data_IF_795671223053
#
_entry.id   IF_795671223053
#
_cell.length_a   1.000
_cell.length_b   1.000
_cell.length_c   1.000
_cell.angle_alpha   90.00
_cell.angle_beta   90.00
_cell.angle_gamma   90.00
#
_symmetry.space_group_name_H-M   'P 1'
#
loop_
_entity.id
_entity.type
_entity.pdbx_description
1 polymer ?
#
# COMPACT_ATOMS: atom_id res chain seq x y z
N UNK A 1 -40.79 -6.89 15.52
CA UNK A 1 -39.25 -6.53 15.73
C UNK A 1 -38.51 -6.11 14.17
N UNK A 2 -38.39 -4.39 14.47
CA UNK A 2 -38.30 -3.56 13.32
C UNK A 2 -37.21 -4.25 12.64
N UNK A 3 -37.44 -3.68 11.69
CA UNK A 3 -36.12 -3.87 10.43
C UNK A 3 -35.66 -2.29 10.36
N UNK A 4 -34.15 -2.23 10.89
CA UNK A 4 -33.21 -1.60 10.80
C UNK A 4 -33.15 -1.41 9.73
N UNK A 5 -33.41 0.21 9.03
CA UNK A 5 -33.05 0.68 7.99
C UNK A 5 -31.94 0.44 7.46
N UNK A 6 -31.53 -0.85 6.52
CA UNK A 6 -30.45 -1.20 5.82
C UNK A 6 -30.00 0.82 5.19
N UNK A 7 -28.44 0.99 5.83
CA UNK A 7 -28.12 2.19 5.08
C UNK A 7 -27.54 1.70 3.56
N UNK A 8 -27.87 2.01 2.65
CA UNK A 8 -27.84 1.60 1.02
C UNK A 8 -26.62 2.18 0.96
N UNK A 9 -25.47 1.10 1.70
CA UNK A 9 -23.57 1.21 0.85
C UNK A 9 -23.63 0.99 -0.18
N UNK A 10 -22.64 1.81 -0.68
CA UNK A 10 -22.90 1.99 -2.59
C UNK A 10 -21.32 0.93 -3.02
N UNK A 11 -21.36 -0.14 -2.73
CA UNK A 11 -20.19 -1.05 -3.22
C UNK A 11 -19.98 -0.97 -4.75
N UNK A 12 -20.89 -0.51 -5.09
CA UNK A 12 -20.57 -0.47 -6.92
C UNK A 12 -19.97 0.18 -7.54
N UNK A 13 -19.78 1.43 -6.61
CA UNK A 13 -18.53 2.18 -7.04
C UNK A 13 -17.05 2.14 -6.93
N UNK A 14 -16.87 0.99 -6.12
CA UNK A 14 -15.49 0.39 -5.71
C UNK A 14 -15.17 -0.32 -7.26
N UNK A 15 -16.30 -1.25 -7.15
CA UNK A 15 -16.52 -2.76 -8.38
C UNK A 15 -16.20 -1.73 -9.74
N UNK A 16 -16.89 -0.81 -10.19
CA UNK A 16 -16.47 -0.71 -11.44
C UNK A 16 -15.32 0.43 -11.27
N UNK A 17 -14.94 0.85 -10.51
CA UNK A 17 -12.86 1.50 -10.36
C UNK A 17 -12.44 0.32 -10.34
N UNK A 18 -12.64 -1.38 -9.93
CA UNK A 18 -11.84 -1.96 -9.92
C UNK A 18 -12.16 -2.50 -10.90
N UNK A 19 -12.59 -2.55 -12.39
CA UNK A 19 -13.19 -2.82 -13.54
C UNK A 19 -13.49 -4.46 -13.38
N UNK A 20 -14.61 -4.23 -12.33
CA UNK A 20 -15.33 -5.52 -12.41
C UNK A 20 -16.33 -5.64 -13.98
N UNK A 21 -16.37 -6.68 -14.20
CA UNK A 21 -16.93 -7.28 -15.51
C UNK A 21 -18.54 -6.84 -15.34
N UNK A 22 -19.32 -6.07 -16.33
CA UNK A 22 -20.75 -5.83 -16.13
C UNK A 22 -21.55 -6.90 -15.83
N UNK A 23 -21.41 -7.69 -16.48
CA UNK A 23 -22.06 -8.97 -15.89
C UNK A 23 -22.24 -9.31 -14.53
N UNK A 24 -20.91 -9.16 -14.10
CA UNK A 24 -20.88 -9.78 -12.56
C UNK A 24 -21.24 -8.62 -11.20
N UNK A 25 -21.77 -7.43 -12.02
CA UNK A 25 -21.50 -6.24 -10.71
C UNK A 25 -22.82 -6.58 -10.63
N UNK A 26 -24.06 -7.01 -10.11
CA UNK A 26 -24.65 -8.00 -10.20
C UNK A 26 -24.57 -8.46 -8.19
N UNK A 27 -22.86 -8.90 -8.20
CA UNK A 27 -22.54 -9.02 -7.06
C UNK A 27 -22.02 -8.33 -5.87
N UNK A 28 -21.87 -6.99 -6.49
CA UNK A 28 -21.60 -6.12 -5.97
C UNK A 28 -22.51 -5.18 -5.03
N UNK A 29 -23.75 -5.71 -4.59
CA UNK A 29 -25.22 -5.56 -4.00
C UNK A 29 -25.34 -6.19 -3.67
N UNK A 30 -25.47 -6.25 -2.02
CA UNK A 30 -26.01 -6.89 -1.35
C UNK A 30 -27.65 -7.88 -0.98
N UNK A 31 -28.38 -6.79 -1.33
CA UNK A 31 -29.25 -6.99 -1.64
C UNK A 31 -30.13 -8.34 -2.96
N UNK A 32 -28.92 -7.99 -3.95
CA UNK A 32 -29.07 -8.87 -5.38
C UNK A 32 -28.58 -10.11 -4.99
N UNK A 33 -27.51 -10.42 -4.19
CA UNK A 33 -27.26 -11.72 -3.97
C UNK A 33 -28.09 -12.14 -2.90
N UNK A 34 -28.66 -11.70 -1.87
CA UNK A 34 -29.55 -12.31 -1.02
C UNK A 34 -30.64 -12.90 -2.14
N UNK A 35 -31.30 -11.84 -2.75
CA UNK A 35 -32.43 -12.48 -3.34
C UNK A 35 -32.47 -13.38 -4.77
N UNK A 36 -31.02 -13.77 -5.25
CA UNK A 36 -30.52 -14.22 -6.12
C UNK A 36 -30.76 -13.87 -7.68
N UNK A 37 -31.02 -12.14 -7.57
CA UNK A 37 -30.52 -11.45 -8.73
C UNK A 37 -29.74 -10.90 -9.13
N UNK A 38 -28.35 -11.76 -9.22
CA UNK A 38 -27.32 -10.89 -9.70
C UNK A 38 -26.99 -11.19 -11.00
N UNK A 39 -27.61 -11.65 -11.52
CA UNK A 39 -28.10 -11.81 -13.05
C UNK A 39 -27.12 -12.67 -13.94
N UNK A 40 -26.26 -13.77 -12.85
CA UNK A 40 -25.05 -14.37 -13.57
C UNK A 40 -24.89 -15.40 -12.49
N UNK A 41 -24.26 -16.89 -13.43
CA UNK A 41 -23.86 -17.53 -12.15
C UNK A 41 -22.79 -17.39 -11.62
N UNK A 42 -22.50 -17.69 -10.04
CA UNK A 42 -21.15 -17.50 -9.32
C UNK A 42 -19.66 -17.90 -10.15
N UNK A 43 -19.84 -19.15 -10.74
CA UNK A 43 -19.04 -19.27 -11.86
C UNK A 43 -18.26 -18.60 -12.91
N UNK A 44 -19.15 -18.06 -13.41
CA UNK A 44 -18.58 -17.17 -14.23
C UNK A 44 -18.12 -15.84 -14.32
N UNK A 45 -18.23 -15.22 -12.85
CA UNK A 45 -17.86 -14.38 -12.32
C UNK A 45 -16.61 -14.84 -11.52
N UNK A 46 -15.77 -15.96 -11.31
CA UNK A 46 -15.39 -16.57 -10.26
C UNK A 46 -13.81 -15.20 -10.46
N UNK A 47 -13.24 -14.77 -11.95
CA UNK A 47 -11.69 -13.44 -12.18
C UNK A 47 -12.40 -12.80 -11.37
N UNK A 48 -13.53 -12.38 -11.30
CA UNK A 48 -14.22 -10.99 -10.73
C UNK A 48 -14.27 -10.80 -9.08
N UNK A 49 -14.41 -11.94 -8.63
CA UNK A 49 -14.18 -12.43 -7.27
C UNK A 49 -13.61 -11.75 -6.09
N UNK A 50 -12.55 -11.60 -6.48
CA UNK A 50 -11.21 -11.11 -5.79
C UNK A 50 -11.49 -9.64 -5.18
N UNK A 51 -11.96 -8.65 -6.49
CA UNK A 51 -12.29 -7.23 -6.75
C UNK A 51 -13.67 -7.45 -5.75
N UNK A 52 -14.56 -8.36 -6.42
CA UNK A 52 -15.58 -7.88 -5.38
C UNK A 52 -15.64 -7.77 -4.23
N UNK A 53 -15.42 -9.39 -3.86
CA UNK A 53 -15.25 -9.58 -2.49
C UNK A 53 -13.90 -8.28 -1.44
N UNK A 54 -13.16 -7.54 -1.98
CA UNK A 54 -12.07 -6.74 -1.51
C UNK A 54 -13.22 -5.34 -0.79
N UNK A 55 -14.14 -5.32 -1.86
CA UNK A 55 -14.91 -4.08 -2.25
C UNK A 55 -16.22 -4.18 -1.64
N UNK A 56 -16.49 -4.97 -1.35
CA UNK A 56 -17.78 -5.87 0.10
C UNK A 56 -17.11 -5.11 1.45
N UNK A 57 -16.23 -5.74 1.47
CA UNK A 57 -15.04 -5.77 2.95
C UNK A 57 -15.10 -4.25 3.18
N UNK A 58 -15.32 -3.33 2.30
CA UNK A 58 -14.74 -1.42 2.37
C UNK A 58 -13.95 -1.53 2.92
N UNK A 59 -12.81 -2.34 3.06
CA UNK A 59 -12.07 -2.20 4.24
C UNK A 59 -11.96 -2.06 5.62
N UNK A 60 -12.81 -3.00 6.03
CA UNK A 60 -13.25 -3.35 7.49
C UNK A 60 -12.80 -4.53 7.52
N UNK A 61 -12.46 -5.12 8.91
CA UNK A 61 -12.11 -6.12 9.68
C UNK A 61 -13.73 -6.93 10.27
N UNK A 62 -14.36 -7.58 9.63
CA UNK A 62 -15.96 -8.00 9.48
C UNK A 62 -15.23 -9.67 10.65
N UNK A 63 -13.89 -10.07 10.32
CA UNK A 63 -13.35 -11.43 10.94
C UNK A 63 -14.13 -11.71 12.62
N UNK A 64 -13.79 -11.23 13.73
CA UNK A 64 -14.84 -11.04 15.05
C UNK A 64 -16.00 -11.42 14.76
N UNK A 65 -16.98 -10.77 14.11
CA UNK A 65 -18.40 -11.29 13.68
C UNK A 65 -18.14 -12.60 12.85
N UNK A 66 -17.41 -12.84 11.92
CA UNK A 66 -18.05 -13.62 10.92
C UNK A 66 -17.51 -15.12 12.70
N UNK A 67 -16.40 -15.24 13.37
CA UNK A 67 -16.13 -15.91 14.12
C UNK A 67 -17.27 -16.52 15.18
N UNK A 68 -17.80 -15.45 15.81
CA UNK A 68 -19.16 -15.29 16.96
C UNK A 68 -20.05 -15.98 15.90
N UNK A 69 -20.39 -15.84 14.53
CA UNK A 69 -21.83 -16.12 13.67
C UNK A 69 -21.31 -17.71 13.21
N UNK A 70 -19.96 -18.22 13.53
CA UNK A 70 -19.71 -19.95 13.81
C UNK A 70 -18.72 -19.90 12.14
N UNK A 71 -18.47 -18.81 11.65
CA UNK A 71 -17.66 -19.24 10.13
C UNK A 71 -16.06 -19.31 10.41
N UNK A 72 -16.11 -21.09 9.65
CA UNK A 72 -15.34 -21.80 10.21
C UNK A 72 -13.60 -20.67 9.32
N UNK A 73 -12.53 -20.75 10.27
CA UNK A 73 -11.20 -20.35 9.91
C UNK A 73 -10.87 -20.27 8.44
N UNK A 74 -11.17 -21.23 7.71
CA UNK A 74 -10.85 -21.66 6.16
C UNK A 74 -12.11 -20.81 5.29
N UNK A 75 -12.78 -20.02 6.09
CA UNK A 75 -14.01 -19.31 4.99
C UNK A 75 -13.79 -17.68 5.67
N UNK A 76 -13.17 -17.39 6.62
CA UNK A 76 -12.98 -16.15 6.90
C UNK A 76 -12.23 -15.06 6.10
N UNK A 77 -11.09 -15.68 5.31
CA UNK A 77 -11.16 -15.14 3.89
C UNK A 77 -11.98 -13.83 3.56
N UNK A 78 -13.11 -14.05 3.02
CA UNK A 78 -13.96 -13.39 2.62
C UNK A 78 -14.38 -12.54 3.59
N UNK A 79 -14.58 -12.58 5.19
CA UNK A 79 -15.03 -11.72 6.32
C UNK A 79 -13.75 -10.52 6.24
N UNK A 80 -12.66 -10.66 5.84
CA UNK A 80 -11.98 -9.82 5.40
C UNK A 80 -11.77 -9.45 3.72
N UNK A 81 -12.31 -9.37 3.29
CA UNK A 81 -12.63 -8.79 1.84
C UNK A 81 -11.39 -9.61 0.98
N UNK A 82 -11.08 -10.81 1.39
CA UNK A 82 -9.83 -11.78 0.22
C UNK A 82 -10.69 -13.07 0.07
N UNK A 83 -10.40 -13.28 -1.25
CA UNK A 83 -11.09 -14.33 -1.90
C UNK A 83 -9.55 -15.38 -2.15
N UNK A 84 -10.21 -16.54 -1.59
CA UNK A 84 -9.66 -17.63 -1.99
C UNK A 84 -9.89 -18.61 -3.11
N UNK A 85 -9.66 -18.28 -4.39
CA UNK A 85 -9.96 -19.40 -5.95
C UNK A 85 -10.40 -20.73 -5.41
N UNK A 86 -11.42 -21.73 -5.84
CA UNK A 86 -11.20 -23.08 -5.80
C UNK A 86 -10.23 -23.32 -6.34
N UNK A 87 -9.11 -24.24 -5.86
CA UNK A 87 -8.72 -24.97 -7.01
C UNK A 87 -8.56 -26.71 -6.45
N UNK A 88 -8.07 -27.45 -7.60
CA UNK A 88 -8.01 -29.14 -7.00
C UNK A 88 -7.20 -29.46 -6.15
N UNK A 89 -6.17 -27.84 -5.46
CA UNK A 89 -6.09 -28.36 -3.78
C UNK A 89 -7.30 -28.75 -2.55
N UNK A 90 -7.09 -30.05 -2.22
CA UNK A 90 -7.79 -30.57 -1.03
C UNK A 90 -8.21 -29.28 0.11
N UNK A 91 -7.40 -28.58 0.11
CA UNK A 91 -7.52 -26.98 1.00
C UNK A 91 -8.54 -26.46 0.38
N UNK A 92 -8.88 -26.00 -1.09
CA UNK A 92 -9.99 -25.42 -1.80
C UNK A 92 -11.20 -25.65 -1.86
N UNK A 93 -11.14 -26.74 -1.56
CA UNK A 93 -12.38 -27.80 -2.27
C UNK A 93 -13.05 -27.46 -0.91
N UNK A 94 -13.19 -27.25 -0.40
CA UNK A 94 -14.26 -26.70 0.73
C UNK A 94 -15.31 -25.47 0.22
N UNK A 95 -16.48 -25.64 0.09
CA UNK A 95 -16.91 -24.53 -0.17
C UNK A 95 -17.33 -23.59 0.64
N UNK A 96 -17.57 -22.39 0.66
CA UNK A 96 -17.72 -21.71 2.41
C UNK A 96 -19.26 -21.05 1.79
N UNK A 97 -19.95 -21.36 0.75
CA UNK A 97 -21.42 -20.63 0.09
C UNK A 97 -22.52 -20.66 1.28
N UNK A 98 -22.35 -22.01 2.29
CA UNK A 98 -23.23 -22.04 3.29
C UNK A 98 -23.28 -21.41 4.20
N UNK A 99 -21.87 -20.20 3.89
CA UNK A 99 -21.80 -19.43 5.24
C UNK A 99 -22.28 -17.98 4.88
N UNK A 100 -23.01 -17.66 3.20
CA UNK A 100 -22.77 -16.35 2.89
C UNK A 100 -23.70 -15.57 3.59
N UNK A 101 -24.95 -16.08 4.08
CA UNK A 101 -25.88 -15.46 4.61
C UNK A 101 -25.47 -14.33 5.79
N UNK A 102 -24.43 -15.14 6.34
CA UNK A 102 -24.00 -15.15 8.11
C UNK A 102 -22.67 -13.83 7.79
N UNK A 103 -22.04 -13.94 6.36
CA UNK A 103 -20.72 -13.34 6.40
C UNK A 103 -21.66 -11.97 5.67
N UNK A 104 -22.61 -12.12 5.09
CA UNK A 104 -22.97 -10.61 4.48
C UNK A 104 -23.64 -10.13 5.91
N UNK A 105 -24.52 -10.49 6.68
CA UNK A 105 -25.55 -9.89 7.85
C UNK A 105 -23.67 -9.16 8.21
N UNK A 106 -22.72 -10.06 8.83
CA UNK A 106 -21.31 -9.18 9.60
C UNK A 106 -21.17 -8.10 8.69
N UNK A 107 -20.87 -7.95 7.04
CA UNK A 107 -20.47 -7.16 6.70
C UNK A 107 -21.72 -6.18 6.40
N UNK A 108 -22.43 -6.00 6.66
CA UNK A 108 -23.61 -4.69 6.76
C UNK A 108 -23.75 -4.25 7.90
N UNK A 109 -23.84 -5.09 9.12
CA UNK A 109 -23.57 -4.85 10.55
C UNK A 109 -22.36 -3.89 10.55
N UNK A 110 -21.37 -4.17 10.31
CA UNK A 110 -19.61 -4.03 10.34
C UNK A 110 -19.88 -2.45 9.41
N UNK A 111 -20.56 -2.35 8.83
CA UNK A 111 -20.39 -0.94 7.54
C UNK A 111 -20.55 0.06 8.51
N UNK A 112 -21.86 0.25 9.40
CA UNK A 112 -22.59 0.86 10.59
C UNK A 112 -21.55 1.07 11.42
N UNK A 113 -20.57 0.34 11.88
CA UNK A 113 -19.97 0.06 13.44
C UNK A 113 -18.29 0.46 13.52
N UNK A 114 -17.72 -0.01 12.51
CA UNK A 114 -16.53 -0.20 12.14
C UNK A 114 -15.68 1.07 11.40
N UNK A 115 -14.80 1.58 12.18
CA UNK A 115 -14.03 2.40 11.37
C UNK A 115 -13.42 2.14 9.80
N UNK A 116 -13.19 2.70 8.83
CA UNK A 116 -13.10 2.56 7.69
C UNK A 116 -11.01 2.37 7.88
N UNK A 117 -10.49 2.35 6.86
CA UNK A 117 -8.93 2.04 6.55
C UNK A 117 -8.41 3.34 6.81
N UNK A 118 -7.46 3.87 7.59
CA UNK A 118 -6.51 4.82 7.34
C UNK A 118 -6.18 5.07 5.87
N UNK A 119 -6.07 6.41 5.45
CA UNK A 119 -5.41 6.47 3.75
C UNK A 119 -4.44 7.58 3.98
N UNK A 120 -3.94 7.99 2.55
CA UNK A 120 -2.64 8.37 2.32
C UNK A 120 -1.60 8.10 3.42
N UNK A 121 -1.00 6.78 3.68
CA UNK A 121 -0.14 6.51 4.90
C UNK A 121 1.06 7.35 4.33
N UNK A 122 2.13 7.64 4.83
CA UNK A 122 3.64 8.65 3.82
C UNK A 122 4.37 7.74 5.41
N UNK A 123 5.21 7.40 4.94
CA UNK A 123 6.82 6.74 5.92
C UNK A 123 8.06 7.89 5.75
N UNK A 124 8.38 8.44 6.39
CA UNK A 124 9.64 8.99 6.17
C UNK A 124 10.68 8.39 7.45
N UNK A 125 11.82 7.99 6.61
CA UNK A 125 13.04 8.06 7.62
C UNK A 125 13.49 9.36 8.25
N UNK A 126 13.66 9.47 9.26
CA UNK A 126 14.14 10.96 10.26
C UNK A 126 15.51 10.42 11.04
N UNK A 127 15.53 9.64 11.20
CA UNK A 127 17.04 9.36 11.94
C UNK A 127 17.33 7.63 10.97
N UNK A 128 18.95 7.21 11.36
CA UNK A 128 19.28 5.79 11.10
C UNK A 128 18.31 5.26 12.29
N UNK A 129 18.14 5.13 13.26
CA UNK A 129 17.47 4.67 14.30
C UNK A 129 15.32 4.35 14.14
N UNK A 130 14.90 4.96 13.58
CA UNK A 130 13.88 5.99 13.84
C UNK A 130 13.42 6.30 12.20
N UNK A 131 11.66 6.30 12.15
CA UNK A 131 10.93 6.23 10.76
C UNK A 131 9.87 7.50 11.93
N UNK A 132 8.92 8.55 10.65
CA UNK A 132 8.15 8.94 10.87
C UNK A 132 6.95 8.29 10.00
N UNK A 133 5.73 8.35 10.84
CA UNK A 133 4.63 7.31 10.02
C UNK A 133 3.74 8.47 10.32
N UNK A 134 2.75 8.95 8.75
CA UNK A 134 1.53 10.07 8.85
C UNK A 134 0.85 9.00 8.49
N UNK A 135 -0.33 9.75 8.36
CA UNK A 135 -1.60 9.15 7.65
C UNK A 135 -2.91 10.30 7.58
N UNK A 136 -3.88 9.71 6.69
CA UNK A 136 -5.05 10.66 6.75
C UNK A 136 -6.53 10.07 7.75
N UNK A 137 -7.55 10.06 8.73
CA UNK A 137 -8.22 9.20 9.14
C UNK A 137 -9.41 8.71 7.64
N UNK A 138 -9.91 8.07 8.19
CA UNK A 138 -10.91 7.14 7.10
C UNK A 138 -12.21 7.99 6.75
N UNK A 139 -12.66 8.08 5.86
CA UNK A 139 -14.05 8.61 5.40
C UNK A 139 -14.97 8.33 6.39
N UNK A 140 -15.36 7.23 6.50
CA UNK A 140 -16.64 6.49 7.53
C UNK A 140 -16.24 6.53 9.29
N UNK A 141 -16.99 6.97 9.94
CA UNK A 141 -16.36 6.40 11.25
C UNK A 141 -15.47 7.52 11.89
N UNK A 142 -14.80 8.13 11.35
CA UNK A 142 -13.61 8.70 11.50
C UNK A 142 -13.44 9.14 13.28
N UNK A 143 -14.61 9.86 13.61
CA UNK A 143 -15.30 10.24 14.80
C UNK A 143 -15.20 9.06 15.62
N UNK A 144 -15.15 7.84 15.36
CA UNK A 144 -15.34 6.63 16.51
C UNK A 144 -14.56 6.18 16.82
N UNK A 145 -12.78 6.54 16.31
CA UNK A 145 -11.47 5.94 16.65
C UNK A 145 -11.06 6.23 17.92
N UNK A 146 -10.65 5.18 18.72
CA UNK A 146 -10.23 5.69 19.80
C UNK A 146 -8.63 5.33 19.80
N UNK A 147 -7.98 4.07 18.65
CA UNK A 147 -6.84 3.94 18.55
C UNK A 147 -6.12 3.81 17.17
N UNK A 148 -4.98 4.49 16.62
CA UNK A 148 -4.42 3.49 15.44
C UNK A 148 -3.27 2.45 16.30
N UNK A 149 -2.78 1.40 15.63
CA UNK A 149 -1.89 0.78 15.31
C UNK A 149 -1.51 0.91 14.34
N UNK A 150 0.00 0.91 14.62
CA UNK A 150 1.00 1.00 13.39
C UNK A 150 2.18 -0.46 13.70
N UNK A 151 2.01 -1.14 12.35
CA UNK A 151 2.91 -2.12 12.15
C UNK A 151 3.84 -1.57 11.65
N UNK A 152 5.49 -2.37 11.71
CA UNK A 152 6.50 -1.90 11.55
C UNK A 152 7.18 -3.34 11.14
N UNK A 153 6.91 -3.64 10.14
CA UNK A 153 7.80 -5.15 9.52
C UNK A 153 8.95 -4.94 8.92
N UNK A 154 10.12 -5.30 9.73
CA UNK A 154 11.61 -5.53 9.24
C UNK A 154 11.70 -6.49 8.38
N UNK A 155 12.27 -6.03 6.77
CA UNK A 155 12.22 -7.23 5.84
C UNK A 155 13.95 -7.21 5.61
N UNK A 156 14.12 -8.77 5.02
CA UNK A 156 15.34 -8.81 5.30
C UNK A 156 15.88 -8.76 3.90
N UNK A 157 15.05 -8.06 2.88
CA UNK A 157 15.59 -7.73 1.39
C UNK A 157 15.01 -6.83 0.97
N UNK A 158 15.59 -5.96 -0.20
CA UNK A 158 14.69 -4.87 -1.20
C UNK A 158 13.75 -5.14 -1.68
N UNK A 159 13.27 -6.11 -1.98
CA UNK A 159 12.32 -7.17 -3.02
C UNK A 159 12.07 -8.12 -2.10
N UNK A 160 10.95 -8.95 -1.93
CA UNK A 160 10.01 -9.50 -1.35
C UNK A 160 9.80 -10.71 -1.94
N UNK A 161 10.08 -10.86 -3.39
CA UNK A 161 9.99 -12.10 -4.25
C UNK A 161 11.21 -13.30 -3.91
N UNK A 162 11.59 -13.51 -3.04
CA UNK A 162 13.05 -14.88 -2.90
C UNK A 162 12.03 -15.87 -2.12
N UNK A 163 10.78 -16.83 -2.43
CA UNK A 163 10.98 -18.06 -1.69
C UNK A 163 11.82 -19.00 -2.09
N UNK A 164 13.03 -18.73 -2.69
CA UNK A 164 14.42 -19.41 -3.34
C UNK A 164 15.15 -19.46 -1.57
N UNK A 165 14.93 -20.22 -0.57
CA UNK A 165 15.63 -20.61 0.24
C UNK A 165 17.09 -21.40 -0.42
N UNK A 166 18.25 -21.40 -0.87
CA UNK A 166 19.25 -21.53 -1.22
C UNK A 166 20.34 -20.90 -0.35
N UNK A 167 20.31 -21.40 1.06
CA UNK A 167 21.25 -21.11 1.74
C UNK A 167 23.15 -21.93 1.11
N UNK A 168 24.05 -20.89 0.37
CA UNK A 168 25.00 -20.89 0.38
C UNK A 168 26.07 -19.59 0.16
N UNK A 169 26.75 -18.90 1.21
CA UNK A 169 27.75 -18.15 1.37
C UNK A 169 28.56 -18.07 3.28
N UNK A 170 29.03 -18.82 3.44
CA UNK A 170 29.58 -17.95 4.49
C UNK A 170 29.81 -16.81 4.67
N UNK A 171 29.28 -16.10 5.26
CA UNK A 171 30.07 -14.67 5.37
C UNK A 171 29.18 -14.54 6.84
N UNK A 172 30.28 -14.36 7.49
CA UNK A 172 29.93 -14.20 9.51
C UNK A 172 28.98 -12.50 9.60
N UNK A 173 27.92 -12.96 8.87
CA UNK A 173 26.91 -11.71 8.98
C UNK A 173 25.62 -11.42 10.05
N UNK A 174 26.20 -10.74 11.21
CA UNK A 174 24.77 -10.88 12.06
C UNK A 174 23.58 -11.13 11.32
N UNK A 175 23.27 -12.44 11.97
CA UNK A 175 21.50 -13.14 11.41
C UNK A 175 20.63 -11.93 11.85
N UNK A 176 20.77 -11.02 11.34
CA UNK A 176 19.52 -10.20 11.74
C UNK A 176 18.14 -10.59 11.08
N UNK A 177 17.28 -11.42 12.34
CA UNK A 177 16.19 -12.27 12.34
C UNK A 177 15.27 -10.86 12.17
N UNK A 178 14.46 -10.59 11.04
CA UNK A 178 13.40 -10.67 10.99
C UNK A 178 12.48 -9.93 12.11
N UNK A 179 11.75 -8.78 12.36
CA UNK A 179 11.52 -8.61 14.05
C UNK A 179 10.44 -7.72 13.11
N UNK A 180 8.82 -7.56 13.87
CA UNK A 180 7.63 -6.73 13.55
C UNK A 180 7.87 -5.70 14.82
N UNK A 181 7.81 -4.20 14.63
CA UNK A 181 7.24 -3.79 16.06
C UNK A 181 6.05 -2.93 15.82
N UNK A 182 5.08 -3.17 17.14
CA UNK A 182 4.07 -2.71 16.88
C UNK A 182 3.57 -1.81 18.22
N UNK A 183 3.46 -0.05 17.53
CA UNK A 183 2.84 0.77 18.56
C UNK A 183 1.77 1.21 18.46
N UNK A 184 0.86 1.17 19.79
CA UNK A 184 -0.11 1.77 19.68
C UNK A 184 -0.40 3.11 19.74
N UNK A 185 -1.51 4.27 19.03
CA UNK A 185 -1.37 5.62 18.91
C UNK A 185 -2.44 6.28 19.61
N UNK A 186 -3.06 6.41 20.79
CA UNK A 186 -4.33 6.41 21.35
C UNK A 186 -4.69 8.24 20.32
N UNK A 187 -5.93 8.09 19.98
CA UNK A 187 -6.05 9.51 19.16
C UNK A 187 -6.48 10.46 20.41
N UNK A 188 -6.13 11.76 20.22
CA UNK A 188 -6.08 12.97 20.93
C UNK A 188 -6.20 14.44 19.59
N UNK A 189 -6.53 15.44 20.38
CA UNK A 189 -6.39 16.26 19.08
C UNK A 189 -5.61 16.36 18.55
N UNK A 190 -5.19 16.40 16.71
CA UNK A 190 -4.36 16.17 15.94
C UNK A 190 -3.40 14.83 15.82
N UNK A 191 -3.53 14.07 16.29
CA UNK A 191 -2.83 12.93 16.16
C UNK A 191 -3.22 12.16 15.17
N UNK A 192 -2.37 12.78 14.08
CA UNK A 192 -2.57 11.73 12.71
C UNK A 192 -1.27 11.07 12.40
N UNK A 193 -0.09 10.85 13.62
CA UNK A 193 1.42 10.58 13.11
C UNK A 193 1.87 9.98 14.28
N UNK A 194 3.15 9.33 14.17
CA UNK A 194 3.80 8.84 14.78
C UNK A 194 5.04 8.67 14.57
N UNK A 195 6.26 8.56 15.57
CA UNK A 195 7.62 8.41 15.41
C UNK A 195 7.95 6.92 16.06
N UNK A 196 8.25 6.27 15.38
CA UNK A 196 8.77 5.07 15.96
C UNK A 196 10.17 4.30 15.85
N UNK A 197 10.30 4.36 16.63
CA UNK A 197 12.53 4.31 16.88
C UNK A 197 12.89 3.19 17.45
N UNK A 198 14.06 2.80 17.19
CA UNK A 198 14.61 1.38 17.91
C UNK A 198 14.78 0.60 16.77
N UNK A 199 15.13 0.97 15.66
CA UNK A 199 15.31 0.50 14.35
C UNK A 199 16.24 0.46 14.23
N UNK A 200 16.65 -0.90 13.09
CA UNK A 200 18.28 -1.29 12.97
C UNK A 200 18.15 0.22 11.57
N UNK A 201 19.66 0.89 11.81
CA UNK A 201 20.43 1.23 10.49
C UNK A 201 20.45 1.05 9.01
N UNK A 202 20.37 1.85 8.17
CA UNK A 202 19.81 1.76 6.25
C UNK A 202 19.17 0.02 6.28
N UNK A 203 17.96 0.59 6.93
CA UNK A 203 17.39 -0.82 6.98
C UNK A 203 15.37 -0.82 6.30
N UNK A 204 15.08 -2.15 5.43
CA UNK A 204 13.62 -1.68 4.53
C UNK A 204 13.02 -2.11 5.61
N UNK A 205 11.88 -1.51 6.00
CA UNK A 205 10.63 -1.62 6.39
C UNK A 205 9.44 -1.64 5.97
N UNK A 206 8.46 -2.48 6.02
CA UNK A 206 7.06 -2.80 5.47
C UNK A 206 6.20 -2.02 6.58
N UNK A 207 5.51 -0.87 6.76
CA UNK A 207 4.76 -0.16 7.11
C UNK A 207 2.98 -0.37 7.30
N UNK A 208 2.28 -0.66 7.77
CA UNK A 208 0.25 -0.31 8.01
C UNK A 208 0.16 0.29 9.27
N UNK A 209 -1.14 1.03 8.90
CA UNK A 209 -1.85 1.52 10.01
C UNK A 209 -3.04 0.89 9.96
N UNK A 210 -3.92 0.46 10.84
CA UNK A 210 -4.47 0.22 11.07
C UNK A 210 -5.66 0.96 12.28
N UNK A 211 -6.82 1.54 11.94
CA UNK A 211 -7.99 2.02 12.77
C UNK A 211 -8.41 1.16 14.05
N UNK A 212 -8.65 1.71 15.21
CA UNK A 212 -9.61 1.06 15.92
C UNK A 212 -10.37 1.48 16.66
N UNK A 213 -11.66 1.43 16.90
CA UNK A 213 -13.00 1.79 17.58
C UNK A 213 -12.97 0.68 18.59
N UNK A 214 -14.09 1.10 19.65
CA UNK A 214 -14.51 0.39 20.48
C UNK A 214 -15.12 -1.12 19.77
N UNK A 215 -15.89 -1.07 18.48
CA UNK A 215 -16.59 -2.21 18.08
C UNK A 215 -15.20 -3.26 17.42
N UNK A 216 -14.13 -2.82 16.81
CA UNK A 216 -12.91 -3.49 16.43
C UNK A 216 -12.42 -2.48 15.80
N UNK A 217 -11.86 -3.28 14.18
CA UNK A 217 -10.57 -2.51 13.68
C UNK A 217 -11.09 -2.30 11.98
N UNK A 218 -10.46 -1.42 12.02
CA UNK A 218 -10.35 -1.49 10.21
C UNK A 218 -9.75 -2.55 9.81
N UNK A 219 -9.63 -2.75 8.27
CA UNK A 219 -8.41 -3.59 7.56
C UNK A 219 -7.26 -2.69 8.04
N UNK A 220 -6.06 -3.56 7.99
CA UNK A 220 -5.02 -2.89 8.02
C UNK A 220 -4.82 -1.97 6.06
N UNK A 221 -4.11 -0.51 6.18
CA UNK A 221 -4.22 0.24 5.11
C UNK A 221 -3.00 -0.55 4.31
N UNK A 222 -2.89 -0.08 3.37
CA UNK A 222 -2.15 -0.25 1.97
C UNK A 222 -0.55 -0.36 2.85
N UNK A 223 0.48 -1.45 2.36
CA UNK A 223 1.78 -1.35 3.08
C UNK A 223 2.76 -0.24 2.39
N UNK A 224 3.16 0.45 2.64
CA UNK A 224 4.10 1.48 2.67
C UNK A 224 5.76 0.85 3.14
N UNK A 225 6.85 1.11 1.96
CA UNK A 225 7.99 0.29 2.01
C UNK A 225 9.01 1.59 2.43
N UNK A 226 9.45 1.84 3.54
CA UNK A 226 10.88 2.97 3.16
C UNK A 226 12.20 2.52 4.42
N UNK A 227 12.88 3.21 4.16
CA UNK A 227 14.15 2.98 4.66
C UNK A 227 14.36 3.85 5.91
N UNK A 228 15.57 3.61 6.92
CA UNK A 228 16.10 4.33 7.96
C UNK A 228 16.66 4.63 6.88
N UNK A 229 17.97 5.90 7.82
CA UNK A 229 18.95 6.56 7.28
C UNK A 229 20.20 5.82 7.47
N UNK A 230 20.84 5.71 7.18
CA UNK A 230 22.53 5.56 6.92
C UNK A 230 22.69 5.95 8.23
N UNK A 231 23.62 5.23 8.66
CA UNK A 231 24.57 6.07 9.96
C UNK A 231 25.18 7.07 10.24
N UNK A 232 23.89 8.24 11.53
CA UNK A 232 24.73 9.08 11.34
C UNK A 232 24.08 10.14 10.82
N UNK A 233 23.20 9.68 9.41
CA UNK A 233 22.20 11.10 9.34
C UNK A 233 20.81 11.04 9.70
N UNK A 234 20.98 12.48 10.20
CA UNK A 234 19.28 12.44 11.27
C UNK A 234 19.13 13.84 10.27
N UNK A 235 17.75 13.84 9.73
CA UNK A 235 17.04 14.82 9.50
C UNK A 235 16.96 15.77 10.39
N UNK A 236 17.64 17.11 9.96
CA UNK A 236 17.51 18.20 10.89
C UNK A 236 15.73 18.72 10.87
N UNK A 237 15.45 18.78 12.20
CA UNK A 237 14.36 19.01 12.52
C UNK A 237 13.25 20.87 11.92
N UNK A 238 14.11 20.97 11.51
CA UNK A 238 13.27 22.32 10.37
C UNK A 238 13.01 21.95 9.28
N UNK A 239 11.54 21.98 8.36
CA UNK A 239 11.25 22.16 7.37
C UNK A 239 12.05 23.30 6.60
N UNK A 240 13.63 22.73 6.30
CA UNK A 240 13.59 23.18 5.07
C UNK A 240 12.81 23.57 3.85
N UNK A 241 12.39 23.97 3.52
CA UNK A 241 11.25 24.09 2.38
C UNK A 241 11.75 23.52 0.88
N UNK A 242 11.52 22.87 0.77
CA UNK A 242 12.00 21.80 -0.07
C UNK A 242 12.80 22.35 -1.42
N UNK A 243 14.13 22.80 -1.97
CA UNK A 243 14.74 23.58 -2.12
C UNK A 243 14.05 23.21 -3.97
N UNK A 244 13.87 24.46 -4.59
CA UNK A 244 13.43 24.71 -5.40
C UNK A 244 14.43 23.89 -6.60
N UNK A 245 13.22 23.24 -7.48
CA UNK A 245 13.98 21.89 -8.35
C UNK A 245 15.07 22.65 -9.08
N UNK A 246 16.04 22.59 -9.62
CA UNK A 246 17.18 23.45 -10.59
C UNK A 246 16.11 22.94 -12.12
N UNK A 247 16.02 24.04 -13.01
CA UNK A 247 15.41 24.15 -14.05
C UNK A 247 16.64 23.33 -15.16
N UNK A 248 16.64 22.13 -15.01
CA UNK A 248 17.29 20.93 -15.99
C UNK A 248 17.58 21.29 -17.48
N UNK A 249 16.41 22.00 -17.82
CA UNK A 249 15.73 22.12 -19.16
C UNK A 249 16.75 23.62 -19.90
N UNK A 250 15.95 24.83 -18.95
CA UNK A 250 16.80 26.07 -19.03
C UNK A 250 18.40 25.67 -19.01
N UNK A 251 19.37 24.91 -17.88
CA UNK A 251 20.35 25.09 -17.80
C UNK A 251 21.04 23.95 -18.98
N UNK A 252 19.85 23.61 -20.03
CA UNK A 252 20.79 22.83 -21.03
C UNK A 252 20.67 23.37 -22.39
N UNK A 253 19.83 24.38 -22.12
CA UNK A 253 19.71 25.58 -23.47
C UNK A 253 20.76 26.30 -23.20
N UNK A 254 21.03 26.97 -21.46
CA UNK A 254 22.01 27.89 -21.63
C UNK A 254 23.52 27.19 -22.27
N UNK A 255 23.76 26.03 -21.76
CA UNK A 255 25.00 25.07 -22.01
C UNK A 255 24.88 24.88 -23.61
N UNK A 256 23.93 25.09 -24.70
CA UNK A 256 24.49 25.03 -26.10
C UNK A 256 23.55 24.30 -26.56
N UNK A 257 22.81 23.06 -25.57
CA UNK A 257 22.00 22.28 -26.37
C UNK A 257 20.92 22.83 -27.33
N UNK A 258 20.73 23.01 -28.45
CA UNK A 258 19.76 23.15 -29.28
C UNK A 258 18.52 22.20 -30.17
N UNK A 259 19.34 21.17 -29.79
CA UNK A 259 18.53 19.82 -30.62
C UNK A 259 17.31 19.38 -29.99
N UNK A 260 15.95 19.51 -30.19
CA UNK A 260 15.00 19.55 -29.35
C UNK A 260 14.48 17.75 -28.88
N UNK A 261 14.97 16.72 -29.36
CA UNK A 261 14.81 15.47 -29.08
C UNK A 261 15.83 15.56 -27.76
N UNK A 262 16.60 16.07 -28.26
CA UNK A 262 18.30 16.27 -26.40
C UNK A 262 17.20 16.95 -25.43
N UNK A 263 16.62 18.10 -25.84
CA UNK A 263 16.29 18.57 -25.04
C UNK A 263 14.85 18.19 -24.00
N UNK A 264 14.08 17.67 -24.89
CA UNK A 264 13.09 16.72 -24.12
C UNK A 264 13.06 15.72 -24.08
N UNK A 265 13.80 14.68 -24.15
CA UNK A 265 14.25 13.12 -23.76
C UNK A 265 15.93 13.48 -23.06
N UNK A 266 16.62 13.99 -22.79
CA UNK A 266 17.38 13.94 -21.91
C UNK A 266 17.93 14.84 -20.91
N UNK A 267 16.83 16.38 -21.25
CA UNK A 267 17.15 17.45 -20.32
C UNK A 267 15.53 17.56 -19.38
N UNK A 268 14.74 16.70 -19.93
CA UNK A 268 13.29 16.77 -18.82
C UNK A 268 13.37 15.22 -18.18
N UNK A 269 13.35 15.39 -16.84
CA UNK A 269 13.63 14.19 -16.00
C UNK A 269 12.20 13.11 -16.06
N UNK A 270 10.98 13.60 -16.29
CA UNK A 270 9.96 12.23 -16.41
C UNK A 270 10.11 11.85 -17.99
N UNK A 271 10.85 12.58 -19.01
CA UNK A 271 10.96 12.07 -20.06
C UNK A 271 12.23 11.33 -20.38
N UNK A 272 12.81 11.51 -19.74
CA UNK A 272 14.52 10.74 -19.81
C UNK A 272 14.46 9.05 -19.17
N UNK A 273 13.47 8.73 -18.76
CA UNK A 273 13.16 7.36 -18.89
C UNK A 273 12.32 6.66 -20.20
N UNK A 274 11.82 7.39 -21.28
CA UNK A 274 11.90 7.19 -22.19
C UNK A 274 12.60 7.19 -23.46
N UNK A 275 14.02 7.21 -23.14
CA UNK A 275 15.06 7.62 -23.87
C UNK A 275 15.47 6.09 -24.67
N UNK A 276 15.32 6.28 -25.78
CA UNK A 276 16.25 5.06 -26.69
C UNK A 276 17.33 5.37 -27.01
N UNK A 277 18.29 4.14 -27.19
CA UNK A 277 19.71 3.74 -27.59
C UNK A 277 19.86 4.61 -28.71
N UNK A 278 18.55 5.00 -29.64
CA UNK A 278 19.02 5.71 -30.54
C UNK A 278 18.70 7.37 -30.53
N UNK A 279 18.48 7.52 -29.26
CA UNK A 279 17.68 9.26 -28.85
C UNK A 279 19.49 9.83 -28.31
N UNK A 280 19.98 8.57 -27.18
CA UNK A 280 21.73 8.85 -26.62
C UNK A 280 22.53 8.60 -27.57
N UNK A 281 22.56 7.98 -28.75
CA UNK A 281 23.48 8.30 -29.71
C UNK A 281 22.93 9.60 -30.56
N UNK A 282 22.29 10.03 -30.78
CA UNK A 282 22.15 11.13 -31.52
C UNK A 282 22.50 12.03 -30.38
N UNK A 283 22.44 12.03 -28.60
CA UNK A 283 22.55 13.28 -28.20
C UNK A 283 24.13 13.24 -27.32
N UNK A 284 24.93 12.18 -27.83
CA UNK A 284 26.13 11.61 -27.01
C UNK A 284 27.25 12.94 -27.28
N UNK A 285 26.87 14.01 -28.47
CA UNK A 285 28.13 15.43 -28.38
C UNK A 285 27.39 16.11 -26.70
N UNK A 286 26.17 15.84 -26.55
CA UNK A 286 26.02 17.14 -25.71
C UNK A 286 25.56 16.26 -24.22
N UNK A 287 25.85 15.33 -23.73
CA UNK A 287 25.87 14.31 -22.56
C UNK A 287 26.66 14.56 -21.75
N UNK A 288 28.21 15.60 -22.05
CA UNK A 288 28.24 16.07 -20.68
C UNK A 288 28.03 17.68 -19.86
N UNK A 289 27.26 17.83 -20.96
CA UNK A 289 26.72 19.30 -20.66
C UNK A 289 24.83 18.94 -19.77
N UNK A 290 24.66 18.05 -20.62
CA UNK A 290 23.37 17.30 -20.08
C UNK A 290 23.73 17.03 -18.12
N UNK A 291 24.54 16.00 -18.37
CA UNK A 291 24.77 15.83 -16.93
C UNK A 291 25.04 16.38 -16.20
N UNK A 292 26.14 17.27 -16.35
CA UNK A 292 26.53 18.98 -15.51
C UNK A 292 25.18 19.31 -14.86
N UNK A 293 23.91 19.38 -16.13
CA UNK A 293 22.93 20.37 -15.56
C UNK A 293 21.82 19.45 -14.52
N UNK A 294 22.05 17.86 -14.71
CA UNK A 294 21.41 17.31 -14.14
C UNK A 294 21.58 16.78 -12.80
N UNK A 295 23.38 16.93 -12.63
CA UNK A 295 23.70 17.14 -11.10
C UNK A 295 23.89 18.37 -10.27
N UNK A 296 23.12 19.33 -10.98
CA UNK A 296 22.80 20.35 -10.25
C UNK A 296 24.33 20.91 -9.48
N UNK A 297 25.57 21.16 -10.00
CA UNK A 297 26.88 21.26 -9.01
C UNK A 297 26.57 20.18 -7.40
N UNK A 298 26.27 19.54 -7.49
CA UNK A 298 26.48 18.86 -6.58
C UNK A 298 27.43 17.42 -6.97
N UNK A 299 28.63 17.14 -5.50
CA UNK A 299 29.01 15.90 -5.43
C UNK A 299 28.69 14.60 -5.14
N UNK A 300 28.25 13.97 -6.35
CA UNK A 300 27.72 12.82 -5.99
C UNK A 300 28.24 11.20 -5.99
N UNK A 301 29.93 11.71 -6.23
CA UNK A 301 30.40 10.96 -5.70
C UNK A 301 30.58 9.74 -4.66
N UNK A 302 30.23 9.95 -3.13
CA UNK A 302 29.91 9.45 -2.49
C UNK A 302 28.71 8.24 -2.34
N UNK A 303 27.80 8.98 -3.19
CA UNK A 303 26.85 8.37 -3.91
C UNK A 303 26.50 6.82 -4.49
N UNK A 304 27.77 7.96 -5.77
CA UNK A 304 27.94 6.52 -6.45
C UNK A 304 28.94 5.46 -5.90
N UNK A 305 29.90 5.77 -5.12
CA UNK A 305 30.70 4.89 -4.62
C UNK A 305 29.75 3.95 -3.78
N UNK A 306 28.70 4.50 -3.11
CA UNK A 306 28.03 3.03 -2.16
C UNK A 306 27.47 2.45 -3.56
N UNK A 307 27.24 2.63 -4.46
CA UNK A 307 26.44 1.77 -5.27
C UNK A 307 27.24 1.03 -6.03
N UNK A 308 28.48 0.92 -6.01
CA UNK A 308 29.82 0.30 -6.78
C UNK A 308 30.23 1.05 -8.22
N UNK A 309 29.65 2.07 -8.61
CA UNK A 309 30.10 2.68 -9.80
C UNK A 309 31.15 3.25 -9.62
#
# INVERSE_FOLDING_TARGET
VEATATTNHNYTSCCIATNVSKGCLGFCNIQSILDGQTGQDPEKCEADFPAIVRCMADGRNHVPCCMDEGVPDICQDVCRGEYTMITDNIKTHFSCSAYTEKTLSCIVEGIEILPGQPRSVEVEGISDTSIKVSWIPPFTNAETITEYVVNVTMLRSFDANTDSISDSQNSSQYIITPHTVQITVKVSKGTNNAVVGNLVPFTMYEVTVTAKNIHGTSLPSNAIRSLTLTPGLSKPVNTAKPPKLPDIKACCVEQGITHKTCLEKLCNIPQSSLAEVTDLMICAPWSRQTFSCLANGMDHTPCCRARGL
#
